data_IF_128555962183
#
_entry.id   IF_128555962183
#
_cell.length_a   1.000
_cell.length_b   1.000
_cell.length_c   1.000
_cell.angle_alpha   90.00
_cell.angle_beta   90.00
_cell.angle_gamma   90.00
#
_symmetry.space_group_name_H-M   'P 1'
#
loop_
_entity.id
_entity.type
_entity.pdbx_description
1 polymer ?
#
# COMPACT_ATOMS: atom_id res chain seq x y z
N UNK A 1 34.82 -5.05 -37.73
CA UNK A 1 32.97 -4.36 -37.66
C UNK A 1 32.11 -5.19 -36.71
N UNK A 2 31.98 -6.50 -37.01
CA UNK A 2 31.12 -7.60 -36.35
C UNK A 2 31.25 -7.67 -34.89
N UNK A 3 32.45 -7.19 -34.52
CA UNK A 3 32.79 -7.25 -32.32
C UNK A 3 32.03 -5.76 -32.17
N UNK A 4 31.83 -4.39 -32.37
CA UNK A 4 30.76 -3.77 -32.27
C UNK A 4 29.33 -3.96 -32.22
N UNK A 5 29.10 -4.20 -33.23
CA UNK A 5 27.54 -5.11 -33.34
C UNK A 5 27.08 -6.11 -32.10
N UNK A 6 27.94 -6.87 -32.27
CA UNK A 6 27.46 -7.60 -30.72
C UNK A 6 27.15 -6.74 -29.83
N UNK A 7 28.11 -6.08 -29.01
CA UNK A 7 27.88 -5.50 -28.12
C UNK A 7 27.24 -4.20 -28.12
N UNK A 8 26.09 -4.05 -28.73
CA UNK A 8 25.18 -2.83 -29.23
C UNK A 8 24.01 -3.86 -28.90
N UNK A 9 24.20 -5.25 -29.78
CA UNK A 9 22.81 -5.93 -29.38
C UNK A 9 23.15 -6.54 -27.72
N UNK A 10 24.02 -6.76 -26.98
CA UNK A 10 23.77 -6.96 -25.64
C UNK A 10 23.29 -5.91 -25.07
N UNK A 11 23.54 -4.87 -24.78
CA UNK A 11 23.77 -3.27 -24.55
C UNK A 11 22.17 -3.02 -24.22
N UNK A 12 21.56 -3.05 -26.06
CA UNK A 12 19.98 -3.18 -25.83
C UNK A 12 19.15 -4.36 -25.43
N UNK A 13 19.85 -5.47 -24.90
CA UNK A 13 18.81 -6.61 -24.70
C UNK A 13 19.02 -6.38 -23.30
N UNK A 14 20.40 -5.62 -22.21
CA UNK A 14 20.11 -5.57 -21.09
C UNK A 14 19.51 -4.23 -20.72
N UNK A 15 19.42 -3.26 -21.55
CA UNK A 15 18.35 -2.21 -21.19
C UNK A 15 16.97 -2.71 -21.07
N UNK A 16 16.91 -3.86 -22.32
CA UNK A 16 15.17 -3.91 -22.48
C UNK A 16 15.20 -5.09 -21.35
N UNK A 17 16.17 -5.56 -20.60
CA UNK A 17 15.33 -6.51 -19.31
C UNK A 17 15.19 -5.51 -18.08
N UNK A 18 16.07 -4.56 -18.27
CA UNK A 18 16.49 -3.10 -16.90
C UNK A 18 14.37 -2.94 -16.92
N UNK A 19 14.45 -2.30 -18.30
CA UNK A 19 13.04 -1.75 -18.28
C UNK A 19 11.52 -3.02 -18.07
N UNK A 20 11.64 -3.93 -18.50
CA UNK A 20 10.87 -5.10 -18.03
C UNK A 20 10.81 -5.71 -16.77
N UNK A 21 11.88 -4.97 -15.98
CA UNK A 21 11.80 -5.66 -14.56
C UNK A 21 11.22 -4.48 -13.63
N UNK A 22 10.60 -3.19 -13.94
CA UNK A 22 10.30 -2.36 -13.31
C UNK A 22 8.18 -2.57 -12.96
N UNK A 23 8.27 -3.28 -14.51
CA UNK A 23 6.67 -3.40 -14.57
C UNK A 23 6.32 -4.57 -13.73
N UNK A 24 7.49 -5.40 -12.78
CA UNK A 24 6.25 -6.73 -11.99
C UNK A 24 6.53 -6.11 -10.69
N UNK A 25 6.87 -5.59 -9.75
CA UNK A 25 7.07 -4.58 -8.42
C UNK A 25 5.73 -3.86 -8.74
N UNK A 26 4.66 -3.20 -9.38
CA UNK A 26 4.02 -2.42 -9.13
C UNK A 26 2.01 -2.90 -8.80
N UNK A 27 2.43 -4.47 -8.35
CA UNK A 27 1.27 -4.71 -7.62
C UNK A 27 0.89 -4.47 -6.59
N UNK A 28 0.09 -3.55 -6.30
CA UNK A 28 -0.32 -2.70 -5.17
C UNK A 28 -0.89 -4.00 -3.67
N UNK A 29 0.01 -3.64 -2.72
CA UNK A 29 -0.77 -5.00 -1.72
C UNK A 29 -1.97 -4.52 -1.13
N UNK A 30 -2.91 -5.86 -1.30
CA UNK A 30 -4.66 -5.60 -0.81
C UNK A 30 -4.16 -4.87 0.64
N UNK A 31 -5.28 -4.38 1.00
CA UNK A 31 -5.15 -3.64 2.34
C UNK A 31 -5.75 -4.76 3.52
N UNK A 32 -5.06 -4.72 4.79
CA UNK A 32 -5.37 -5.56 5.81
C UNK A 32 -7.01 -4.57 6.27
N UNK A 33 -7.39 -5.64 6.34
CA UNK A 33 -9.20 -5.52 7.03
C UNK A 33 -9.16 -5.90 8.46
N UNK A 34 -9.45 -4.32 8.97
CA UNK A 34 -9.84 -4.06 10.80
C UNK A 34 -11.27 -3.80 10.71
N UNK A 35 -11.77 -4.67 11.60
CA UNK A 35 -13.01 -4.64 12.07
C UNK A 35 -13.06 -4.24 13.53
N UNK A 36 -13.54 -2.84 13.97
CA UNK A 36 -14.06 -2.89 15.18
C UNK A 36 -15.64 -2.19 15.19
N UNK A 37 -15.90 -2.15 16.50
CA UNK A 37 -17.59 -1.84 16.89
C UNK A 37 -17.25 -1.19 17.94
N UNK A 38 -17.97 0.04 17.17
CA UNK A 38 -18.70 1.50 17.81
C UNK A 38 -19.54 1.77 17.44
N UNK A 39 -20.18 2.80 18.70
CA UNK A 39 -21.84 3.34 19.01
C UNK A 39 -21.68 4.41 17.83
N UNK A 40 -22.05 3.98 16.45
CA UNK A 40 -22.38 4.74 15.92
C UNK A 40 -23.72 5.56 15.42
N UNK A 41 -24.56 5.02 16.33
CA UNK A 41 -26.21 5.99 17.00
C UNK A 41 -26.46 5.39 18.04
N UNK A 42 -27.72 6.40 18.25
CA UNK A 42 -28.24 6.36 19.67
C UNK A 42 -27.90 7.03 20.64
N UNK A 43 -27.64 6.61 22.08
CA UNK A 43 -27.59 7.22 23.29
C UNK A 43 -26.62 7.63 23.63
N UNK A 44 -25.08 6.42 22.98
CA UNK A 44 -23.79 6.48 22.49
C UNK A 44 -23.16 6.90 21.73
N UNK A 45 -23.58 7.62 20.60
CA UNK A 45 -22.94 8.08 19.72
C UNK A 45 -21.92 9.03 20.12
N UNK A 46 -22.54 10.37 20.81
CA UNK A 46 -21.47 11.16 21.37
C UNK A 46 -20.23 11.14 21.90
N UNK A 47 -20.85 10.20 23.34
CA UNK A 47 -19.51 9.45 23.71
C UNK A 47 -18.60 8.71 23.20
N UNK A 48 -19.18 8.13 21.89
CA UNK A 48 -18.13 7.25 21.11
C UNK A 48 -17.34 7.83 20.26
N UNK A 49 -17.63 9.41 20.15
CA UNK A 49 -17.23 10.40 18.44
C UNK A 49 -15.37 10.06 18.85
N UNK A 50 -14.71 10.13 20.28
CA UNK A 50 -13.67 10.18 20.30
C UNK A 50 -12.63 8.87 19.94
N UNK A 51 -13.87 7.78 20.37
CA UNK A 51 -12.96 6.41 20.06
C UNK A 51 -13.06 6.43 18.22
N UNK A 52 -13.96 6.63 17.87
CA UNK A 52 -13.85 6.95 15.96
C UNK A 52 -13.06 7.64 15.60
N UNK A 53 -12.71 9.36 16.33
CA UNK A 53 -11.36 9.73 15.74
C UNK A 53 -10.38 9.16 16.53
N UNK A 54 -10.28 8.45 17.49
CA UNK A 54 -8.98 7.40 17.56
C UNK A 54 -8.75 6.56 16.59
N UNK A 55 -9.79 5.96 16.20
CA UNK A 55 -9.46 4.91 15.25
C UNK A 55 -9.01 5.01 13.91
N UNK A 56 -9.59 6.54 13.47
CA UNK A 56 -9.15 6.97 12.30
C UNK A 56 -7.70 7.35 12.11
N UNK A 57 -7.33 7.85 13.09
CA UNK A 57 -5.85 8.68 13.53
C UNK A 57 -4.68 7.86 13.67
N UNK A 58 -5.29 6.78 14.29
CA UNK A 58 -4.15 5.57 14.22
C UNK A 58 -3.93 4.59 12.79
N UNK A 59 -5.28 4.84 11.92
CA UNK A 59 -5.47 4.39 10.54
C UNK A 59 -4.47 4.94 10.02
N UNK A 60 -4.77 6.26 9.98
CA UNK A 60 -3.96 7.34 9.47
C UNK A 60 -2.42 7.08 9.47
N UNK A 61 -2.00 7.22 11.33
CA UNK A 61 -0.62 6.79 11.13
C UNK A 61 0.42 5.68 10.75
N UNK A 62 -0.55 4.70 10.95
CA UNK A 62 -0.09 3.48 10.81
C UNK A 62 0.09 3.40 9.17
N UNK A 63 -0.88 3.87 8.34
CA UNK A 63 -0.58 3.66 6.72
C UNK A 63 0.81 4.84 6.50
N UNK A 64 0.63 6.21 7.06
CA UNK A 64 2.15 6.84 6.65
C UNK A 64 3.39 6.02 7.09
N UNK A 65 3.16 5.21 7.68
CA UNK A 65 4.58 4.35 8.09
C UNK A 65 4.75 3.59 7.72
N UNK A 66 3.80 3.00 6.27
CA UNK A 66 3.79 2.04 5.64
C UNK A 66 3.03 1.16 5.95
N UNK A 67 2.22 1.40 6.64
CA UNK A 67 1.22 0.28 6.83
C UNK A 67 1.30 -1.04 7.84
N UNK A 68 1.05 -1.78 8.03
CA UNK A 68 1.49 -3.02 8.75
C UNK A 68 1.77 -4.29 7.61
N UNK A 69 3.29 -5.09 7.75
CA UNK A 69 4.21 -5.62 7.36
C UNK A 69 3.51 -4.92 5.48
N UNK A 70 4.19 -3.87 5.38
CA UNK A 70 4.34 -3.27 3.80
C UNK A 70 2.73 -3.09 2.92
N UNK A 71 1.68 -3.20 3.64
CA UNK A 71 0.24 -3.43 3.53
C UNK A 71 -0.64 -2.13 4.51
N UNK A 72 -1.28 -1.34 3.08
CA UNK A 72 -2.42 -0.54 4.37
C UNK A 72 -3.50 -1.05 4.27
N UNK A 73 -3.65 -0.45 5.91
CA UNK A 73 -4.85 -0.65 7.02
C UNK A 73 -6.21 -0.12 6.40
N UNK A 74 -7.02 -0.90 6.10
CA UNK A 74 -8.48 -0.27 6.03
C UNK A 74 -9.26 -0.77 7.06
N UNK A 75 -9.97 0.33 8.08
CA UNK A 75 -10.70 0.14 9.45
C UNK A 75 -11.70 0.39 8.95
N UNK A 76 -12.73 -0.49 9.41
CA UNK A 76 -13.97 -0.56 9.01
C UNK A 76 -14.78 -0.91 10.62
N UNK A 77 -15.37 0.00 10.63
CA UNK A 77 -16.62 0.53 11.38
C UNK A 77 -17.81 -0.20 11.90
N UNK A 78 -17.99 -1.24 12.90
CA UNK A 78 -19.56 -1.56 13.23
C UNK A 78 -20.15 -0.29 14.13
#
# INVERSE_FOLDING_TARGET
MWRNIIKCMFASICLWIYLLSFSVLAAEPKPVLIGATVSLQGKYKEPSLMIQDGFRLWEKQVNQRGGLLGRPVKLILY
#
